data_IF_745110585863
#
_entry.id   IF_745110585863
#
_cell.length_a   1.000
_cell.length_b   1.000
_cell.length_c   1.000
_cell.angle_alpha   90.00
_cell.angle_beta   90.00
_cell.angle_gamma   90.00
#
_symmetry.space_group_name_H-M   'P 1'
#
loop_
_entity.id
_entity.type
_entity.pdbx_description
1 polymer ?
#
# COMPACT_ATOMS: atom_id res chain seq x y z
N UNK A 1 64.14 35.07 -3.61
CA UNK A 1 63.53 33.98 -4.15
C UNK A 1 62.22 33.87 -3.39
N UNK A 2 61.74 34.89 -3.18
CA UNK A 2 60.33 34.64 -2.18
C UNK A 2 58.76 35.17 -3.30
N UNK A 3 59.23 35.44 -4.43
CA UNK A 3 58.06 35.93 -5.31
C UNK A 3 57.39 35.41 -6.56
N UNK A 4 58.47 34.15 -6.74
CA UNK A 4 58.36 33.61 -7.74
C UNK A 4 56.62 32.28 -7.61
N UNK A 5 57.18 31.88 -6.28
CA UNK A 5 56.32 30.79 -5.48
C UNK A 5 54.98 31.07 -5.11
N UNK A 6 54.76 32.04 -4.94
CA UNK A 6 53.29 32.70 -4.75
C UNK A 6 52.59 32.70 -6.32
N UNK A 7 52.98 33.45 -7.12
CA UNK A 7 52.15 33.35 -8.22
C UNK A 7 52.12 31.83 -9.27
N UNK A 8 52.60 31.23 -8.90
CA UNK A 8 52.17 29.34 -9.59
C UNK A 8 50.96 28.69 -8.69
N UNK A 9 51.06 29.64 -7.39
CA UNK A 9 49.84 29.06 -6.70
C UNK A 9 48.62 29.57 -6.68
N UNK A 10 49.01 30.86 -6.86
CA UNK A 10 47.56 31.83 -7.57
C UNK A 10 47.28 31.26 -9.20
N UNK A 11 47.82 30.53 -10.32
CA UNK A 11 47.42 30.79 -10.89
C UNK A 11 46.73 28.66 -11.27
N UNK A 12 47.85 28.34 -10.11
CA UNK A 12 47.02 26.71 -9.91
C UNK A 12 45.68 26.34 -9.51
N UNK A 13 45.14 27.57 -8.84
CA UNK A 13 43.88 27.82 -7.68
C UNK A 13 42.86 28.03 -8.95
N UNK A 14 43.02 29.24 -9.91
CA UNK A 14 42.26 29.40 -10.57
C UNK A 14 42.23 28.53 -11.72
N UNK A 15 43.02 27.28 -12.80
CA UNK A 15 42.61 26.57 -12.88
C UNK A 15 41.69 25.28 -12.49
N UNK A 16 41.94 24.79 -10.85
CA UNK A 16 41.47 24.08 -10.61
C UNK A 16 39.77 24.23 -9.88
N UNK A 17 39.48 25.93 -10.00
CA UNK A 17 37.86 26.62 -9.98
C UNK A 17 37.32 26.21 -11.21
N UNK A 18 38.10 26.47 -12.32
CA UNK A 18 37.67 26.59 -13.56
C UNK A 18 37.08 25.20 -13.76
N UNK A 19 37.70 24.59 -14.01
CA UNK A 19 37.77 23.03 -14.33
C UNK A 19 36.43 22.21 -13.44
N UNK A 20 36.33 22.87 -12.07
CA UNK A 20 35.25 22.56 -11.10
C UNK A 20 34.08 23.14 -11.99
N UNK A 21 34.06 24.34 -12.16
CA UNK A 21 32.76 25.26 -12.53
C UNK A 21 32.45 24.41 -14.19
N UNK A 22 33.18 24.00 -15.11
CA UNK A 22 33.05 23.45 -15.92
C UNK A 22 32.38 22.20 -15.92
N UNK A 23 33.25 20.84 -14.67
CA UNK A 23 32.46 19.82 -14.59
C UNK A 23 31.25 19.89 -14.18
N UNK A 24 30.80 21.17 -13.16
CA UNK A 24 29.51 20.84 -12.57
C UNK A 24 28.30 21.53 -13.53
N UNK A 25 28.59 22.34 -14.45
CA UNK A 25 27.82 23.02 -15.97
C UNK A 25 27.83 21.86 -16.77
N UNK A 26 28.79 20.96 -16.78
CA UNK A 26 28.65 19.40 -17.79
C UNK A 26 27.28 18.33 -16.70
N UNK A 27 27.76 18.89 -15.98
CA UNK A 27 26.76 17.49 -14.86
C UNK A 27 25.24 18.15 -14.77
N UNK A 28 25.13 19.53 -14.73
CA UNK A 28 23.93 20.39 -14.65
C UNK A 28 23.00 19.94 -16.09
N UNK A 29 23.97 20.18 -17.25
CA UNK A 29 23.70 19.76 -18.28
C UNK A 29 23.21 18.66 -18.81
N UNK A 30 24.02 17.72 -18.34
CA UNK A 30 23.50 16.15 -18.25
C UNK A 30 22.17 15.88 -17.88
N UNK A 31 21.98 16.81 -16.90
CA UNK A 31 20.78 15.72 -15.65
C UNK A 31 19.78 16.95 -16.19
N UNK A 32 20.17 18.46 -17.18
CA UNK A 32 18.94 18.85 -17.96
C UNK A 32 17.99 18.06 -19.25
N UNK A 33 19.62 17.15 -19.74
CA UNK A 33 19.12 16.56 -21.27
C UNK A 33 18.42 14.95 -20.97
N UNK A 34 18.92 14.91 -19.36
CA UNK A 34 17.87 13.49 -18.69
C UNK A 34 16.35 14.05 -18.69
N UNK A 35 15.82 15.16 -18.96
CA UNK A 35 14.29 14.90 -18.64
C UNK A 35 13.42 15.30 -19.54
N UNK A 36 14.25 15.40 -20.94
CA UNK A 36 13.15 14.97 -21.83
C UNK A 36 12.48 14.11 -22.79
N UNK A 37 13.15 12.69 -22.37
CA UNK A 37 12.61 11.74 -22.96
C UNK A 37 11.25 11.30 -22.26
N UNK A 38 10.11 11.52 -22.70
CA UNK A 38 8.52 11.50 -21.87
C UNK A 38 8.51 9.45 -22.06
N UNK A 39 8.42 9.20 -21.25
CA UNK A 39 8.52 7.50 -20.49
C UNK A 39 7.04 7.61 -20.99
N UNK A 40 6.99 6.30 -21.67
CA UNK A 40 5.85 5.55 -22.62
C UNK A 40 5.01 4.59 -21.60
N UNK A 41 3.76 4.80 -22.08
CA UNK A 41 2.97 4.08 -21.17
C UNK A 41 3.16 2.69 -20.27
N UNK A 42 4.06 1.87 -21.09
CA UNK A 42 4.76 0.43 -20.48
C UNK A 42 5.58 0.89 -19.27
N UNK A 43 6.27 1.65 -19.46
CA UNK A 43 7.58 2.77 -18.52
C UNK A 43 6.84 2.77 -17.05
N UNK A 44 6.00 3.03 -17.42
CA UNK A 44 5.11 3.84 -15.97
C UNK A 44 3.77 2.69 -15.56
N UNK A 45 4.45 2.60 -14.09
CA UNK A 45 2.92 2.09 -13.40
C UNK A 45 2.17 2.96 -12.72
N UNK A 46 0.93 3.03 -12.23
CA UNK A 46 0.52 3.88 -11.52
C UNK A 46 -0.74 2.94 -10.24
N UNK A 47 -0.10 3.13 -9.22
CA UNK A 47 -0.79 2.00 -8.48
C UNK A 47 -1.49 2.72 -7.37
N UNK A 48 -3.38 2.40 -7.46
CA UNK A 48 -3.91 3.08 -6.22
C UNK A 48 -4.58 2.74 -5.09
N UNK A 49 -4.55 2.81 -4.27
CA UNK A 49 -5.55 2.24 -3.09
C UNK A 49 -6.66 2.76 -3.51
N UNK A 50 -7.91 2.19 -3.17
CA UNK A 50 -9.43 2.31 -3.61
C UNK A 50 -10.25 3.18 -2.42
N UNK A 51 -10.24 2.90 -1.15
CA UNK A 51 -10.86 3.81 -0.12
C UNK A 51 -10.10 4.89 0.17
N UNK A 52 -10.35 6.16 -0.51
CA UNK A 52 -10.00 7.52 0.52
C UNK A 52 -9.18 8.25 -0.91
N UNK A 53 -8.78 7.36 -1.82
CA UNK A 53 -7.96 7.24 -3.02
C UNK A 53 -8.85 7.55 -4.53
N UNK A 54 -9.59 6.52 -4.54
CA UNK A 54 -10.24 6.65 -5.83
C UNK A 54 -11.64 6.74 -5.48
N UNK A 55 -12.12 6.47 -4.29
CA UNK A 55 -13.49 6.38 -3.91
C UNK A 55 -13.27 7.40 -2.76
N UNK A 56 -14.54 8.12 -2.47
CA UNK A 56 -15.00 7.88 -0.81
C UNK A 56 -15.10 6.95 -0.21
N UNK A 57 -14.52 7.27 1.60
CA UNK A 57 -14.85 5.99 2.04
C UNK A 57 -16.28 5.01 2.20
N UNK A 58 -16.54 4.34 1.76
CA UNK A 58 -18.41 3.44 1.20
C UNK A 58 -18.63 4.39 0.56
N UNK A 59 -18.43 4.97 -0.58
CA UNK A 59 -19.48 5.44 -1.57
C UNK A 59 -18.87 5.05 -2.42
N UNK A 60 -19.35 4.90 -3.89
CA UNK A 60 -19.00 4.55 -4.65
C UNK A 60 -18.02 5.21 -5.77
N UNK A 61 -17.23 5.08 -6.85
CA UNK A 61 -16.69 5.84 -7.35
C UNK A 61 -17.17 6.68 -8.41
N UNK A 62 -17.01 8.17 -8.14
CA UNK A 62 -17.75 9.22 -9.29
C UNK A 62 -17.54 8.78 -10.33
N UNK A 63 -18.64 9.08 -11.73
CA UNK A 63 -18.08 9.33 -13.14
C UNK A 63 -17.51 9.79 -13.63
N UNK A 64 -17.24 11.03 -13.34
CA UNK A 64 -16.37 11.87 -14.08
C UNK A 64 -15.00 11.68 -13.56
N UNK A 65 -14.74 11.40 -13.00
CA UNK A 65 -13.38 10.46 -12.14
C UNK A 65 -12.85 9.68 -12.70
N UNK A 66 -13.67 8.48 -13.36
CA UNK A 66 -13.74 7.36 -13.74
C UNK A 66 -13.39 7.29 -15.21
N UNK A 67 -14.25 8.09 -15.79
CA UNK A 67 -14.15 8.76 -17.37
C UNK A 67 -12.53 9.12 -17.42
N UNK A 68 -12.27 10.19 -16.13
CA UNK A 68 -10.60 10.80 -16.46
C UNK A 68 -9.57 9.64 -16.15
N UNK A 69 -9.95 8.72 -15.55
CA UNK A 69 -8.79 7.65 -15.33
C UNK A 69 -8.71 6.66 -17.02
N UNK A 70 -9.93 6.78 -17.32
CA UNK A 70 -9.80 5.83 -18.12
C UNK A 70 -10.06 6.31 -20.11
N UNK A 71 -10.08 7.76 -20.23
CA UNK A 71 -10.03 8.57 -21.53
C UNK A 71 -8.68 9.79 -21.18
N UNK A 72 -8.15 9.79 -20.06
CA UNK A 72 -6.92 10.74 -19.84
C UNK A 72 -5.38 9.89 -19.39
N UNK A 73 -5.62 9.02 -18.35
CA UNK A 73 -4.62 8.40 -17.84
C UNK A 73 -4.19 7.37 -18.04
N UNK A 74 -4.85 6.23 -18.48
CA UNK A 74 -4.65 4.90 -18.86
C UNK A 74 -4.03 4.88 -20.40
N UNK A 75 -4.49 6.18 -21.14
CA UNK A 75 -3.35 5.71 -22.84
C UNK A 75 -1.98 6.28 -22.12
N UNK A 76 -1.33 7.33 -20.78
CA UNK A 76 -0.24 7.87 -20.69
C UNK A 76 0.45 6.58 -19.80
N UNK A 77 -0.26 6.01 -19.18
CA UNK A 77 0.70 4.93 -17.83
C UNK A 77 0.28 3.72 -17.85
N UNK A 78 0.33 2.69 -17.29
CA UNK A 78 -0.45 1.40 -17.12
C UNK A 78 -0.96 1.84 -15.86
N UNK A 79 -2.05 1.32 -15.28
CA UNK A 79 -3.20 1.32 -14.30
C UNK A 79 -3.03 0.15 -13.71
N UNK A 80 -3.06 0.36 -12.25
CA UNK A 80 -3.17 -0.80 -11.38
C UNK A 80 -4.22 -0.36 -10.17
N UNK A 81 -5.10 -1.25 -9.54
CA UNK A 81 -5.61 -1.00 -7.92
C UNK A 81 -4.85 -2.45 -7.27
N UNK A 82 -4.81 -1.66 -5.87
CA UNK A 82 -4.02 -2.70 -4.97
C UNK A 82 -5.16 -1.90 -3.49
N UNK A 83 -5.75 -3.16 -2.85
CA UNK A 83 -6.84 -3.20 -1.87
C UNK A 83 -6.56 -3.89 -0.90
N UNK A 84 -6.63 -3.71 0.81
CA UNK A 84 -6.80 -4.71 1.71
C UNK A 84 -8.36 -5.54 1.35
N UNK A 85 -9.11 -4.87 0.43
CA UNK A 85 -10.13 -5.75 0.61
C UNK A 85 -10.64 -6.79 -1.00
N UNK A 86 -11.35 -7.82 -0.82
CA UNK A 86 -11.60 -8.67 -1.80
C UNK A 86 -12.00 -8.35 -2.71
N UNK A 87 -12.34 -9.05 -3.96
CA UNK A 87 -12.32 -8.39 -5.41
C UNK A 87 -13.92 -8.15 -5.55
N UNK A 88 -15.06 -8.92 -4.87
CA UNK A 88 -16.32 -8.33 -5.12
C UNK A 88 -16.22 -7.01 -4.39
N UNK A 89 -16.07 -6.81 -3.46
CA UNK A 89 -15.99 -4.95 -2.89
C UNK A 89 -15.32 -4.40 -3.77
N UNK A 90 -14.06 -4.57 -3.81
CA UNK A 90 -13.49 -4.09 -5.08
C UNK A 90 -14.78 -3.57 -6.31
N UNK A 91 -15.62 -4.64 -7.10
CA UNK A 91 -16.09 -4.14 -7.83
C UNK A 91 -17.50 -3.39 -7.39
N UNK A 92 -18.07 -3.26 -6.26
CA UNK A 92 -19.16 -2.45 -5.49
C UNK A 92 -18.46 -1.19 -5.71
N UNK A 93 -17.36 -1.21 -4.73
CA UNK A 93 -16.51 0.34 -5.06
C UNK A 93 -16.11 1.14 -6.37
N UNK A 94 -15.70 0.37 -7.07
CA UNK A 94 -15.76 1.03 -8.45
C UNK A 94 -16.81 0.56 -9.30
N UNK A 95 -18.16 0.45 -8.72
CA UNK A 95 -19.20 0.29 -10.16
C UNK A 95 -19.26 -0.23 -11.16
N UNK A 96 -18.78 -1.22 -10.55
CA UNK A 96 -18.77 -2.79 -11.73
C UNK A 96 -17.84 -3.28 -12.02
N UNK A 97 -18.15 -4.32 -12.94
CA UNK A 97 -16.93 -5.70 -13.40
C UNK A 97 -16.16 -4.92 -14.22
N UNK A 98 -16.36 -3.98 -14.86
CA UNK A 98 -15.14 -3.20 -16.21
C UNK A 98 -13.91 -2.98 -15.61
N UNK A 99 -13.74 -3.18 -14.09
CA UNK A 99 -12.28 -2.99 -13.92
C UNK A 99 -11.44 -3.84 -14.06
N UNK A 100 -11.61 -4.73 -14.45
CA UNK A 100 -11.13 -6.23 -14.90
C UNK A 100 -10.47 -6.05 -16.69
N UNK A 101 -10.95 -4.97 -17.05
CA UNK A 101 -10.65 -4.74 -18.66
C UNK A 101 -10.33 -3.31 -18.28
N UNK A 102 -10.73 -2.48 -17.79
CA UNK A 102 -10.07 -1.31 -17.87
C UNK A 102 -8.81 -0.77 -17.03
N UNK A 103 -8.47 -1.67 -15.77
CA UNK A 103 -7.12 -1.28 -15.56
C UNK A 103 -6.23 -2.67 -15.51
N UNK A 104 -4.84 -2.63 -15.91
CA UNK A 104 -3.80 -3.37 -16.54
C UNK A 104 -3.90 -4.84 -15.57
N UNK A 105 -3.68 -4.28 -13.83
CA UNK A 105 -3.53 -4.78 -12.95
C UNK A 105 -4.90 -4.77 -12.03
N UNK A 106 -4.98 -5.57 -11.13
CA UNK A 106 -6.11 -5.45 -10.06
C UNK A 106 -5.27 -6.54 -8.60
N UNK A 107 -4.79 -6.04 -7.73
CA UNK A 107 -4.38 -6.76 -6.76
C UNK A 107 -5.50 -6.55 -5.04
N UNK A 108 -6.56 -7.63 -5.15
CA UNK A 108 -7.37 -7.56 -3.99
C UNK A 108 -6.01 -8.22 -2.87
N UNK A 109 -6.55 -8.25 -1.84
CA UNK A 109 -6.01 -8.76 -0.27
C UNK A 109 -5.02 -8.37 -0.37
N UNK A 110 -4.13 -7.05 -0.32
CA UNK A 110 -2.83 -6.43 -0.85
C UNK A 110 -2.21 -7.08 -2.01
N UNK A 111 -2.25 -7.81 -2.82
CA UNK A 111 -2.36 -8.52 -3.89
C UNK A 111 -1.48 -9.71 -3.86
N UNK A 112 -2.54 -10.52 -2.64
CA UNK A 112 -2.58 -12.06 -2.43
C UNK A 112 -3.09 -12.50 -3.50
N UNK A 113 -4.33 -11.86 -4.24
CA UNK A 113 -4.70 -12.35 -5.22
C UNK A 113 -4.70 -11.68 -6.53
N UNK A 114 -4.11 -11.49 -7.95
CA UNK A 114 -3.64 -10.97 -8.65
C UNK A 114 -4.00 -11.05 -9.99
N UNK A 115 -4.39 -10.16 -10.55
CA UNK A 115 -5.15 -10.36 -12.31
C UNK A 115 -4.54 -9.33 -13.19
N UNK A 116 -4.20 -9.37 -14.52
CA UNK A 116 -3.16 -8.79 -14.62
C UNK A 116 -4.77 -9.13 -16.06
N UNK A 117 -4.60 -7.78 -16.54
CA UNK A 117 -5.77 -7.68 -18.46
C UNK A 117 -6.81 -8.73 -17.65
N UNK A 118 -7.50 -8.88 -17.00
CA UNK A 118 -8.91 -9.50 -16.54
C UNK A 118 -8.72 -10.77 -15.95
N UNK A 119 -7.12 -11.39 -15.84
CA UNK A 119 -7.07 -13.07 -16.17
C UNK A 119 -6.68 -13.45 -14.82
N UNK A 120 -6.94 -14.26 -13.56
CA UNK A 120 -5.75 -14.05 -12.05
C UNK A 120 -4.75 -15.05 -12.95
N UNK A 121 -3.27 -14.75 -12.23
CA UNK A 121 -2.24 -14.89 -12.78
C UNK A 121 -1.40 -14.98 -11.43
N UNK A 122 -1.96 -14.92 -10.46
CA UNK A 122 -1.42 -15.89 -8.90
C UNK A 122 -2.88 -15.54 -8.06
N UNK A 123 -2.35 -16.35 -7.19
CA UNK A 123 -3.21 -16.10 -5.47
C UNK A 123 -2.62 -17.26 -4.54
N UNK A 124 -2.36 -16.66 -3.60
CA UNK A 124 -1.66 -17.30 -2.33
C UNK A 124 -2.26 -16.89 -0.79
N UNK A 125 -2.04 -18.54 -0.69
CA UNK A 125 -3.69 -18.71 0.39
C UNK A 125 -2.36 -19.04 1.92
N UNK A 126 -2.87 -18.12 3.18
CA UNK A 126 -2.63 -18.35 4.20
C UNK A 126 -2.31 -19.23 4.73
N UNK A 127 -3.41 -20.34 4.18
CA UNK A 127 -3.67 -21.73 4.60
C UNK A 127 -1.94 -22.74 4.11
N UNK A 128 -1.84 -22.77 3.44
CA UNK A 128 -0.93 -22.65 2.60
C UNK A 128 0.71 -22.41 2.90
N UNK A 129 0.51 -21.58 3.00
CA UNK A 129 1.71 -20.98 3.60
C UNK A 129 2.20 -21.12 5.03
N UNK A 130 1.57 -21.27 5.89
CA UNK A 130 1.29 -21.22 7.33
C UNK A 130 1.36 -23.32 7.45
N UNK A 131 0.92 -23.44 6.82
CA UNK A 131 -0.27 -25.12 7.30
C UNK A 131 -1.01 -24.81 7.92
N UNK A 132 -1.80 -26.02 8.52
CA UNK A 132 -2.80 -26.53 9.10
C UNK A 132 -2.64 -26.45 10.75
N UNK A 133 -1.08 -26.71 11.18
CA UNK A 133 -1.02 -27.22 12.33
C UNK A 133 -0.99 -26.21 13.00
N UNK A 134 -0.16 -24.73 12.31
CA UNK A 134 -0.11 -23.34 12.93
C UNK A 134 -1.08 -22.83 13.09
N UNK A 135 -1.87 -23.00 11.98
CA UNK A 135 -3.75 -22.61 12.07
C UNK A 135 -4.60 -23.19 13.36
N UNK A 136 -4.71 -24.20 13.29
CA UNK A 136 -5.51 -24.92 14.28
C UNK A 136 -4.57 -24.24 15.51
N UNK A 137 -3.05 -24.18 16.17
CA UNK A 137 -2.36 -24.11 17.22
C UNK A 137 -3.16 -22.19 17.56
N UNK A 138 -2.75 -21.65 16.42
CA UNK A 138 -3.16 -20.08 16.21
C UNK A 138 -4.76 -19.95 16.76
N UNK A 139 -6.10 -20.61 16.38
CA UNK A 139 -6.78 -20.37 16.19
C UNK A 139 -7.84 -20.91 17.64
N UNK A 140 -6.91 -21.95 17.95
CA UNK A 140 -7.44 -22.38 19.57
C UNK A 140 -6.35 -21.87 20.36
N UNK A 141 -5.38 -20.70 20.67
CA UNK A 141 -4.96 -20.00 21.54
C UNK A 141 -5.94 -18.80 21.52
N UNK A 142 -6.03 -17.87 20.42
CA UNK A 142 -7.51 -16.89 20.03
C UNK A 142 -8.78 -17.37 21.02
N UNK A 143 -9.25 -18.94 20.77
CA UNK A 143 -10.79 -18.72 20.98
C UNK A 143 -10.44 -18.93 22.41
N UNK A 144 -9.72 -19.61 23.10
CA UNK A 144 -9.39 -19.72 24.83
C UNK A 144 -9.17 -18.36 25.23
N UNK A 145 -8.24 -17.83 24.51
CA UNK A 145 -7.99 -16.42 24.98
C UNK A 145 -9.66 -15.34 25.23
N UNK A 146 -10.47 -15.73 24.39
CA UNK A 146 -11.45 -15.13 24.05
C UNK A 146 -12.58 -15.64 25.05
N UNK A 147 -12.40 -16.79 25.60
CA UNK A 147 -13.26 -17.24 26.45
C UNK A 147 -13.04 -17.07 28.22
N UNK A 148 -11.77 -16.24 28.36
CA UNK A 148 -11.39 -15.54 29.75
C UNK A 148 -11.55 -14.05 29.38
N UNK A 149 -11.19 -13.54 28.23
CA UNK A 149 -11.36 -12.22 28.18
C UNK A 149 -13.00 -11.84 28.28
N UNK A 150 -12.52 -10.94 29.70
CA UNK A 150 -13.90 -9.81 30.50
C UNK A 150 -14.10 -9.13 29.47
N UNK A 151 -15.11 -8.31 28.77
CA UNK A 151 -15.30 -7.46 28.28
C UNK A 151 -16.94 -7.39 28.09
N UNK A 152 -17.57 -5.99 27.97
CA UNK A 152 -19.13 -5.83 28.36
C UNK A 152 -19.78 -6.72 27.49
N UNK A 153 -19.36 -6.97 26.22
CA UNK A 153 -20.60 -7.76 25.22
C UNK A 153 -19.39 -8.72 24.19
N UNK A 154 -20.37 -9.98 23.70
CA UNK A 154 -19.55 -10.60 22.75
C UNK A 154 -20.60 -11.20 22.09
N UNK A 155 -20.31 -11.12 20.78
CA UNK A 155 -21.39 -11.53 19.67
C UNK A 155 -21.39 -13.09 18.83
N UNK A 156 -20.09 -13.03 18.19
CA UNK A 156 -19.14 -14.23 17.52
C UNK A 156 -19.28 -13.60 16.12
N UNK A 157 -18.82 -14.87 15.51
CA UNK A 157 -17.89 -14.12 14.01
C UNK A 157 -16.51 -13.60 14.63
N UNK A 158 -15.65 -14.39 15.80
CA UNK A 158 -14.55 -13.85 16.50
C UNK A 158 -13.63 -13.89 15.78
N UNK A 159 -13.30 -14.61 14.66
CA UNK A 159 -12.48 -15.54 13.93
C UNK A 159 -12.84 -15.36 12.42
N UNK A 160 -12.66 -14.41 11.51
CA UNK A 160 -12.71 -14.26 10.23
C UNK A 160 -11.77 -14.74 9.41
N UNK A 161 -11.88 -16.07 8.90
CA UNK A 161 -10.79 -16.63 7.92
C UNK A 161 -11.10 -16.44 6.54
N UNK A 162 -9.65 -15.54 6.20
CA UNK A 162 -9.74 -14.94 4.75
C UNK A 162 -8.64 -15.53 3.65
N UNK A 163 -8.94 -15.57 2.66
CA UNK A 163 -7.23 -15.77 1.41
C UNK A 163 -6.06 -15.72 2.17
N UNK A 164 -6.06 -14.61 2.32
CA UNK A 164 -4.73 -13.64 2.68
C UNK A 164 -4.45 -13.34 4.18
N UNK A 165 -5.45 -13.65 5.13
CA UNK A 165 -5.34 -13.43 6.56
C UNK A 165 -6.20 -13.95 7.63
N UNK A 166 -6.05 -13.83 8.63
CA UNK A 166 -6.77 -14.07 9.75
C UNK A 166 -7.88 -12.56 10.34
N UNK A 167 -8.87 -12.03 10.15
CA UNK A 167 -9.45 -11.00 11.10
C UNK A 167 -9.75 -11.55 12.57
N UNK A 168 -9.55 -11.29 13.30
CA UNK A 168 -9.63 -11.22 14.50
C UNK A 168 -10.17 -10.63 15.34
N UNK A 169 -11.53 -10.20 16.11
CA UNK A 169 -12.64 -9.31 16.55
C UNK A 169 -12.99 -9.63 18.07
N UNK A 170 -12.31 -9.51 19.26
CA UNK A 170 -12.68 -9.72 20.52
C UNK A 170 -14.36 -9.47 20.30
N UNK A 171 -15.06 -8.34 20.12
CA UNK A 171 -16.58 -8.59 20.41
C UNK A 171 -16.93 -9.34 19.54
N UNK A 172 -16.88 -9.49 18.39
CA UNK A 172 -17.45 -10.09 17.34
C UNK A 172 -18.13 -9.56 16.20
N UNK A 173 -17.72 -10.04 14.41
CA UNK A 173 -18.26 -9.04 13.62
C UNK A 173 -19.81 -9.07 13.58
N UNK A 174 -20.66 -9.78 14.37
CA UNK A 174 -22.54 -9.59 14.48
C UNK A 174 -22.76 -8.81 15.21
N UNK A 175 -21.56 -7.79 15.68
CA UNK A 175 -22.35 -6.90 16.57
C UNK A 175 -22.76 -5.67 15.85
N UNK A 176 -24.03 -5.05 16.34
CA UNK A 176 -24.58 -4.12 15.65
C UNK A 176 -23.86 -2.62 15.46
N UNK A 177 -24.37 -1.75 14.81
CA UNK A 177 -23.63 -0.47 14.77
C UNK A 177 -22.91 0.59 15.92
N UNK A 178 -23.89 0.00 16.55
CA UNK A 178 -23.99 0.89 18.28
C UNK A 178 -22.75 0.15 19.66
N UNK A 179 -23.29 -0.86 18.98
CA UNK A 179 -22.45 -2.31 19.67
C UNK A 179 -20.63 -2.01 19.50
N UNK A 180 -20.44 -1.78 17.87
CA UNK A 180 -19.34 -1.56 17.27
C UNK A 180 -18.90 -0.27 18.33
N UNK A 181 -19.50 1.01 18.17
CA UNK A 181 -19.05 2.18 18.47
C UNK A 181 -18.64 2.40 19.61
N UNK A 182 -19.46 1.39 20.93
CA UNK A 182 -19.11 1.27 22.10
C UNK A 182 -17.97 0.46 22.65
N UNK A 183 -17.98 -0.61 21.76
CA UNK A 183 -16.73 -0.88 22.18
C UNK A 183 -15.40 -0.81 21.44
N UNK A 184 -15.35 0.32 20.21
CA UNK A 184 -14.64 1.21 19.94
C UNK A 184 -14.30 2.19 20.97
N UNK A 185 -14.84 2.69 21.93
CA UNK A 185 -15.01 3.81 22.67
C UNK A 185 -14.05 3.13 23.93
N UNK A 186 -14.62 1.43 24.35
CA UNK A 186 -14.21 0.61 25.44
C UNK A 186 -12.98 0.48 25.01
N UNK A 187 -12.56 0.41 23.65
CA UNK A 187 -10.79 -0.58 23.37
C UNK A 187 -9.83 0.99 23.59
N UNK A 188 -10.37 1.59 23.02
CA UNK A 188 -9.54 3.29 23.47
C UNK A 188 -9.21 3.45 24.98
N UNK A 189 -10.15 3.30 25.65
CA UNK A 189 -9.31 3.45 27.10
C UNK A 189 -8.52 2.29 27.48
N UNK A 190 -8.96 0.69 27.00
CA UNK A 190 -8.62 -0.15 27.86
C UNK A 190 -7.67 -1.23 27.03
N UNK A 191 -7.40 -0.77 25.46
CA UNK A 191 -6.15 -1.39 24.87
C UNK A 191 -6.52 -2.63 24.89
N UNK A 192 -7.50 -3.27 24.91
CA UNK A 192 -7.94 -4.65 24.34
C UNK A 192 -7.31 -5.24 23.35
N UNK A 193 -7.77 -5.00 22.05
CA UNK A 193 -7.04 -5.50 20.95
C UNK A 193 -5.38 -5.47 20.79
N UNK A 194 -4.98 -4.20 21.88
CA UNK A 194 -3.24 -4.19 21.85
C UNK A 194 -2.18 -4.76 22.85
N UNK A 195 -3.08 -5.28 23.74
CA UNK A 195 -3.28 -6.51 24.91
C UNK A 195 -2.95 -7.50 24.16
N UNK A 196 -4.19 -7.67 23.50
CA UNK A 196 -4.18 -9.79 22.95
C UNK A 196 -2.86 -9.61 21.72
N UNK A 197 -2.70 -8.55 20.98
CA UNK A 197 -1.40 -8.39 20.03
C UNK A 197 -0.45 -8.52 21.19
N UNK A 198 0.27 -8.11 21.72
CA UNK A 198 1.68 -7.65 22.62
C UNK A 198 1.41 -9.71 23.24
N UNK A 199 0.60 -10.26 23.46
CA UNK A 199 0.42 -11.73 24.02
C UNK A 199 0.35 -12.90 22.84
N UNK A 200 0.08 -12.79 21.75
CA UNK A 200 -0.14 -13.47 20.48
C UNK A 200 1.66 -13.21 19.75
N UNK A 201 2.02 -12.08 19.66
CA UNK A 201 3.39 -11.94 19.40
C UNK A 201 4.44 -12.88 20.29
N UNK A 202 4.08 -12.52 21.36
CA UNK A 202 5.00 -13.81 22.66
C UNK A 202 4.64 -14.87 22.04
N UNK A 203 3.52 -15.66 22.23
CA UNK A 203 3.03 -16.90 22.03
C UNK A 203 3.35 -17.25 20.66
N UNK A 204 3.40 -16.69 19.33
CA UNK A 204 3.88 -16.95 17.85
C UNK A 204 5.13 -16.59 17.78
N UNK A 205 6.01 -15.75 18.49
CA UNK A 205 6.95 -15.36 18.10
C UNK A 205 8.10 -16.36 17.18
N UNK A 206 7.72 -17.48 17.49
CA UNK A 206 8.41 -18.35 16.27
C UNK A 206 7.64 -18.60 14.60
N UNK A 207 6.75 -17.89 14.77
CA UNK A 207 5.85 -17.86 13.56
C UNK A 207 6.15 -16.49 12.80
N UNK A 208 5.99 -16.18 11.74
CA UNK A 208 7.04 -14.76 11.40
C UNK A 208 5.06 -14.21 10.55
N UNK A 209 4.55 -13.49 11.94
CA UNK A 209 3.06 -12.93 11.67
C UNK A 209 3.47 -11.35 11.75
N UNK A 210 2.70 -10.46 10.86
CA UNK A 210 2.01 -8.76 11.39
C UNK A 210 0.70 -9.27 11.91
N UNK A 211 0.44 -8.34 13.12
CA UNK A 211 -0.47 -7.99 13.53
C UNK A 211 -1.34 -6.58 13.36
N UNK A 212 -1.81 -6.08 12.84
CA UNK A 212 -2.74 -4.95 12.13
C UNK A 212 -4.25 -4.64 12.84
N UNK A 213 -3.61 -3.57 13.53
CA UNK A 213 -5.59 -3.25 14.22
C UNK A 213 -5.65 -2.10 13.17
N UNK A 214 -7.25 -2.57 12.76
CA UNK A 214 -7.61 -1.77 11.18
C UNK A 214 -9.20 -1.65 12.17
N UNK A 215 -10.04 -0.79 11.66
CA UNK A 215 -11.29 -0.31 12.27
C UNK A 215 -11.73 0.07 13.21
N UNK A 216 -12.59 -0.57 13.73
CA UNK A 216 -12.94 0.04 15.18
C UNK A 216 -13.22 -1.45 16.30
N UNK A 217 -13.18 -2.78 15.78
CA UNK A 217 -13.83 -3.49 16.18
C UNK A 217 -12.53 -5.30 16.17
N UNK A 218 -11.51 -5.37 15.01
CA UNK A 218 -11.12 -6.38 15.12
C UNK A 218 -9.38 -6.24 14.83
N UNK A 219 -8.69 -6.87 14.59
CA UNK A 219 -7.08 -6.54 14.14
C UNK A 219 -7.16 -7.93 13.05
N UNK A 220 -6.25 -7.85 11.98
CA UNK A 220 -5.83 -8.39 11.21
C UNK A 220 -4.81 -9.26 11.58
N UNK A 221 -4.20 -10.58 10.87
CA UNK A 221 -2.79 -11.57 11.31
C UNK A 221 -2.85 -12.24 10.16
N UNK A 222 -1.77 -11.39 9.78
CA UNK A 222 -0.83 -11.87 8.37
C UNK A 222 0.58 -12.96 8.47
N UNK A 223 1.17 -13.03 7.49
CA UNK A 223 2.81 -13.32 6.83
C UNK A 223 3.43 -12.16 6.62
N UNK A 224 4.52 -11.79 7.78
CA UNK A 224 5.27 -10.42 7.06
C UNK A 224 5.55 -10.55 5.58
N UNK A 225 5.44 -8.80 5.06
CA UNK A 225 5.57 -8.91 4.21
C UNK A 225 4.44 -8.79 3.02
N UNK A 226 2.84 -9.26 3.86
CA UNK A 226 1.82 -9.26 3.20
C UNK A 226 0.68 -8.76 3.35
N UNK A 227 1.53 -7.32 3.29
CA UNK A 227 1.12 -5.97 3.22
C UNK A 227 0.66 -5.28 1.53
N UNK A 228 0.46 -4.13 0.75
CA UNK A 228 -0.01 -3.93 0.04
C UNK A 228 1.56 -4.23 -1.00
N UNK A 229 2.76 -4.18 -0.46
CA UNK A 229 3.80 -4.10 -1.06
C UNK A 229 4.07 -5.32 -1.71
N UNK A 230 3.04 -6.12 -1.38
CA UNK A 230 3.02 -8.15 -1.51
C UNK A 230 3.25 -8.01 -3.47
N UNK A 231 2.17 -6.77 -3.33
CA UNK A 231 1.85 -6.63 -5.64
C UNK A 231 2.66 -6.55 -6.00
N UNK A 232 3.87 -5.75 -5.84
CA UNK A 232 4.75 -5.44 -6.48
C UNK A 232 5.82 -6.64 -6.64
N UNK A 233 5.61 -7.66 -5.81
CA UNK A 233 6.31 -8.73 -6.22
C UNK A 233 5.64 -9.41 -7.96
N UNK A 234 4.62 -9.02 -8.10
CA UNK A 234 4.29 -9.71 -8.94
C UNK A 234 4.27 -8.28 -10.63
N UNK A 235 4.06 -7.26 -9.74
CA UNK A 235 4.01 -6.10 -10.83
C UNK A 235 5.71 -5.59 -11.44
N UNK A 236 6.28 -5.98 -10.52
CA UNK A 236 7.99 -5.93 -11.02
C UNK A 236 8.43 -7.26 -11.80
N UNK A 237 8.21 -8.53 -11.84
CA UNK A 237 8.05 -8.98 -12.66
C UNK A 237 7.89 -9.68 -14.35
N UNK A 238 9.19 -9.12 -14.51
CA UNK A 238 9.37 -9.57 -16.48
C UNK A 238 8.61 -7.73 -16.61
N UNK A 239 8.25 -6.77 -16.39
CA UNK A 239 8.04 -5.69 -16.76
C UNK A 239 9.50 -4.67 -16.75
N UNK A 240 9.22 -3.70 -17.52
CA UNK A 240 10.11 -2.91 -18.40
C UNK A 240 9.59 -1.66 -17.15
N UNK A 241 8.88 -1.29 -16.23
CA UNK A 241 8.72 -0.05 -15.26
C UNK A 241 9.81 0.85 -14.91
N UNK A 242 10.04 2.06 -15.25
CA UNK A 242 10.85 2.88 -14.60
C UNK A 242 10.69 3.40 -13.48
N UNK A 243 9.71 4.06 -13.12
CA UNK A 243 8.96 4.43 -12.47
C UNK A 243 7.20 3.59 -12.06
N UNK A 244 7.02 3.70 -10.93
CA UNK A 244 5.93 2.93 -10.16
C UNK A 244 5.47 3.79 -9.08
N UNK A 245 4.40 4.44 -9.18
CA UNK A 245 4.12 5.63 -8.80
C UNK A 245 2.76 4.61 -7.83
N UNK A 246 2.79 4.79 -6.30
CA UNK A 246 1.83 4.99 -5.32
C UNK A 246 1.18 5.98 -4.89
N UNK A 247 -0.54 5.90 -5.09
CA UNK A 247 -1.56 6.70 -4.86
C UNK A 247 -2.26 5.67 -3.39
N UNK A 248 -2.46 7.07 -2.44
CA UNK A 248 -2.71 6.27 -0.81
C UNK A 248 -3.04 7.69 0.04
N UNK A 249 -4.21 7.22 0.88
CA UNK A 249 -4.36 8.29 1.53
C UNK A 249 -4.13 7.92 3.25
N UNK A 250 -3.74 6.66 3.59
CA UNK A 250 -3.42 6.17 4.71
C UNK A 250 -1.79 5.67 4.98
N UNK A 251 -1.42 6.57 4.81
CA UNK A 251 0.78 6.67 4.28
C UNK A 251 1.35 7.15 5.51
N UNK A 252 0.81 7.69 6.79
CA UNK A 252 1.50 7.71 8.07
C UNK A 252 1.71 6.44 8.58
N UNK A 253 2.94 6.28 9.56
CA UNK A 253 2.89 4.42 10.31
C UNK A 253 1.65 4.62 10.80
N UNK A 254 1.73 3.11 10.45
CA UNK A 254 0.50 2.16 10.74
C UNK A 254 -0.59 2.37 9.92
N UNK A 255 -0.62 2.61 9.37
CA UNK A 255 -1.79 2.91 8.06
C UNK A 255 -1.35 2.24 6.99
N UNK A 256 -2.46 1.42 6.54
CA UNK A 256 -1.78 0.72 5.32
C UNK A 256 -1.52 0.76 4.12
N UNK A 257 -1.32 2.08 3.93
CA UNK A 257 -0.69 2.63 2.48
C UNK A 257 0.82 2.77 3.02
N UNK A 258 1.32 2.85 4.44
CA UNK A 258 2.74 3.13 4.60
C UNK A 258 3.56 2.16 4.00
N UNK A 259 3.66 0.80 3.77
CA UNK A 259 4.45 0.13 4.01
C UNK A 259 5.10 0.28 2.13
N UNK A 260 3.08 0.32 1.30
CA UNK A 260 3.38 0.72 0.13
C UNK A 260 4.21 1.89 -0.40
N UNK A 261 4.12 3.11 0.73
CA UNK A 261 4.22 4.27 -0.35
C UNK A 261 5.57 4.48 0.23
N UNK A 262 6.14 4.07 1.35
CA UNK A 262 7.59 4.35 1.63
C UNK A 262 8.54 2.99 1.12
N UNK A 263 7.91 2.32 -0.13
CA UNK A 263 8.74 1.41 -0.18
C UNK A 263 9.83 1.98 -1.36
N UNK A 264 10.91 1.25 -1.05
CA UNK A 264 12.32 2.10 -2.43
C UNK A 264 11.67 1.73 -3.72
N UNK A 265 11.15 0.54 -4.20
CA UNK A 265 10.75 0.57 -5.60
C UNK A 265 9.35 1.30 -5.99
N UNK A 266 8.63 2.48 -5.32
CA UNK A 266 7.95 3.08 -5.66
C UNK A 266 8.28 4.52 -5.15
N UNK A 267 7.28 5.47 -6.12
CA UNK A 267 6.93 7.03 -6.01
C UNK A 267 5.87 7.08 -5.03
N UNK A 268 5.65 7.76 -3.30
CA UNK A 268 4.38 7.63 -3.22
C UNK A 268 4.16 8.89 -3.07
N UNK A 269 2.89 8.69 -2.98
CA UNK A 269 1.51 10.22 -3.11
C UNK A 269 1.17 10.10 -2.09
N UNK A 270 0.67 10.80 -1.40
CA UNK A 270 -0.04 10.87 -0.09
C UNK A 270 -1.43 11.98 -0.58
N UNK A 271 -2.33 10.92 -0.58
CA UNK A 271 -3.43 12.11 -1.20
C UNK A 271 -4.63 12.04 0.12
N UNK A 272 -5.41 12.84 -0.15
CA UNK A 272 -6.75 13.63 1.13
C UNK A 272 -8.05 13.04 0.20
N UNK A 273 -8.09 13.12 -0.60
CA UNK A 273 -9.40 12.69 -1.20
C UNK A 273 -8.88 12.20 -2.66
N UNK A 274 -10.17 11.45 -3.31
CA UNK A 274 -9.86 11.06 -4.82
C UNK A 274 -10.36 12.57 -5.60
N UNK A 275 -10.39 13.79 -5.19
CA UNK A 275 -10.24 14.89 -5.96
C UNK A 275 -8.62 15.48 -6.19
N UNK A 276 -8.08 14.93 -4.60
CA UNK A 276 -6.41 15.61 -4.62
C UNK A 276 -6.08 14.68 -5.71
N UNK A 277 -6.20 13.27 -5.53
CA UNK A 277 -5.92 12.26 -6.87
C UNK A 277 -5.78 12.75 -8.06
N UNK A 278 -6.78 13.11 -8.60
CA UNK A 278 -7.50 13.91 -9.77
C UNK A 278 -6.32 14.85 -10.12
N UNK A 279 -5.88 15.79 -9.37
CA UNK A 279 -5.28 17.07 -9.13
C UNK A 279 -3.91 16.70 -9.70
N UNK A 280 -3.02 15.63 -8.33
CA UNK A 280 -1.99 15.07 -8.58
C UNK A 280 -1.30 14.55 -9.84
N UNK A 281 -2.85 13.39 -9.92
CA UNK A 281 -2.62 12.79 -11.52
C UNK A 281 -2.32 14.08 -12.93
N UNK A 282 -3.02 14.91 -13.16
CA UNK A 282 -2.88 16.16 -13.93
C UNK A 282 -1.86 16.67 -14.21
N UNK A 283 -1.01 16.97 -13.01
CA UNK A 283 0.08 17.27 -12.77
C UNK A 283 1.31 16.58 -13.33
N UNK A 284 0.82 15.41 -12.67
CA UNK A 284 2.38 14.26 -13.14
C UNK A 284 2.08 14.05 -14.42
N UNK A 285 1.40 14.03 -15.50
CA UNK A 285 0.84 13.26 -16.88
C UNK A 285 0.54 14.21 -17.61
N UNK A 286 0.04 15.71 -16.86
CA UNK A 286 0.18 17.07 -17.87
C UNK A 286 -1.16 16.56 -18.77
N UNK A 287 -1.65 16.20 -17.94
CA UNK A 287 -3.34 16.15 -18.78
C UNK A 287 -4.46 16.99 -18.32
#
# INVERSE_FOLDING_TARGET
>A
MNSILSLSRFINRHKVLADISITASKALHANTHRRSMELKRDEILLLFDVDGTLTRPRVAIDDDFKQFLYKEVQPKATIGLVGGSDLEKMYEQLNGREIMEKFDYVYPENGLVQYAKGVEVGRVSVALHLGEDVLKKFINFVLKYFSELDIPIKRGTFIEFRSGMLNVSPIGRNCSAKERQEFFEYDQKHQIRQQMIDVLKKEFSEVDLTYSIGGQISFDVYPNGWDKTYCLRHATKGTNFKEIHFFGDKTDPGGNDHEIYSDPRTIGHKVTSPEDTKRQLKELLKV
#
